data_IF_665605906084
#
_entry.id   IF_665605906084
#
_cell.length_a   1.000
_cell.length_b   1.000
_cell.length_c   1.000
_cell.angle_alpha   90.00
_cell.angle_beta   90.00
_cell.angle_gamma   90.00
#
_symmetry.space_group_name_H-M   'P 1'
#
loop_
_entity.id
_entity.type
_entity.pdbx_description
1 polymer ?
#
# COMPACT_ATOMS: atom_id res chain seq x y z
N UNK A 1 52.64 11.29 21.38
CA UNK A 1 50.97 12.36 20.69
C UNK A 1 50.40 11.29 19.74
N UNK A 2 49.26 11.92 19.85
CA UNK A 2 48.52 11.28 18.25
C UNK A 2 48.67 12.59 17.30
N UNK A 3 48.64 11.81 16.18
CA UNK A 3 49.00 12.97 15.06
C UNK A 3 47.85 13.22 14.33
N UNK A 4 47.51 13.96 13.46
CA UNK A 4 46.90 14.78 12.55
C UNK A 4 46.39 13.36 11.24
N UNK A 5 45.36 13.33 10.66
CA UNK A 5 45.74 12.54 9.51
C UNK A 5 45.40 13.42 8.43
N UNK A 6 45.09 14.81 8.44
CA UNK A 6 45.61 15.79 7.13
C UNK A 6 46.66 15.99 7.51
N UNK A 7 46.88 17.15 8.02
CA UNK A 7 47.73 17.82 8.43
C UNK A 7 49.66 17.56 8.94
N UNK A 8 49.36 16.24 9.62
CA UNK A 8 50.31 15.71 10.10
C UNK A 8 50.69 16.35 11.86
N UNK A 9 50.30 17.30 12.47
CA UNK A 9 50.54 17.81 13.53
C UNK A 9 50.59 17.05 14.72
N UNK A 10 51.19 16.91 15.70
CA UNK A 10 51.02 16.72 16.38
C UNK A 10 49.86 17.04 17.87
N UNK A 11 49.02 16.49 17.68
CA UNK A 11 47.54 16.58 18.81
C UNK A 11 47.94 16.82 20.04
N UNK A 12 47.71 17.83 20.84
CA UNK A 12 47.68 17.94 22.18
C UNK A 12 47.04 16.97 23.05
N UNK A 13 47.31 16.12 24.42
CA UNK A 13 46.30 15.70 24.78
C UNK A 13 45.05 16.28 25.38
N UNK A 14 43.93 15.65 25.09
CA UNK A 14 42.60 16.14 25.21
C UNK A 14 42.13 17.40 24.42
N UNK A 15 42.91 17.66 22.97
CA UNK A 15 42.49 18.60 22.26
C UNK A 15 42.05 17.60 20.92
N UNK A 16 42.29 16.66 20.95
CA UNK A 16 41.62 15.73 19.84
C UNK A 16 39.95 16.20 19.36
N UNK A 17 39.91 16.91 17.90
CA UNK A 17 38.47 16.48 17.23
C UNK A 17 38.12 14.94 17.06
N UNK A 18 37.22 14.22 17.17
CA UNK A 18 36.25 13.37 16.83
C UNK A 18 34.93 13.27 15.99
N UNK A 19 35.11 13.21 14.79
CA UNK A 19 33.86 13.47 14.10
C UNK A 19 33.49 11.90 13.99
N UNK A 20 32.33 12.07 13.84
CA UNK A 20 31.16 11.11 13.30
C UNK A 20 31.58 9.90 12.35
N UNK A 21 31.82 10.15 11.60
CA UNK A 21 32.18 9.81 10.41
C UNK A 21 33.60 8.82 10.29
N UNK A 22 34.77 9.54 11.21
CA UNK A 22 35.80 8.35 10.99
C UNK A 22 36.76 8.33 12.34
N UNK A 23 35.60 7.01 12.90
CA UNK A 23 36.05 7.00 14.41
C UNK A 23 37.04 6.62 15.12
N UNK A 24 38.00 6.06 14.46
CA UNK A 24 39.72 5.82 15.04
C UNK A 24 40.49 6.83 14.40
N UNK A 25 39.96 7.98 13.33
CA UNK A 25 41.01 8.94 13.31
C UNK A 25 40.64 9.98 14.35
N UNK A 26 41.94 10.73 13.99
CA UNK A 26 41.97 12.07 15.28
C UNK A 26 42.62 13.50 14.12
N UNK A 27 41.89 14.07 14.52
CA UNK A 27 41.74 15.89 13.79
C UNK A 27 42.37 16.24 14.75
N UNK A 28 43.38 17.55 14.77
CA UNK A 28 43.79 18.53 15.35
C UNK A 28 42.40 19.99 15.35
N UNK A 29 42.06 19.73 14.32
CA UNK A 29 40.66 20.61 14.18
C UNK A 29 39.39 20.28 13.48
N UNK A 30 38.49 21.13 13.26
CA UNK A 30 36.98 20.82 13.17
C UNK A 30 37.37 21.37 11.11
N UNK A 31 38.40 21.89 10.70
CA UNK A 31 38.83 22.32 9.55
C UNK A 31 39.55 21.05 8.79
N UNK A 32 40.53 20.33 9.55
CA UNK A 32 40.79 19.33 9.29
C UNK A 32 40.08 18.13 9.21
N UNK A 33 39.29 17.86 9.98
CA UNK A 33 37.81 16.90 9.56
C UNK A 33 36.80 17.19 8.45
N UNK A 34 36.85 18.66 8.23
CA UNK A 34 35.88 18.91 7.03
C UNK A 34 36.90 19.04 5.58
N UNK A 35 38.07 18.93 5.34
CA UNK A 35 38.73 18.75 4.47
C UNK A 35 39.23 17.13 4.01
N UNK A 36 39.03 16.45 5.29
CA UNK A 36 39.33 15.08 4.93
C UNK A 36 37.81 14.10 4.44
N UNK A 37 36.87 15.16 5.20
CA UNK A 37 35.42 14.53 4.74
C UNK A 37 35.57 14.83 3.20
N UNK A 38 35.72 16.11 2.25
CA UNK A 38 35.78 16.87 1.31
C UNK A 38 36.53 15.82 0.28
N UNK A 39 37.62 15.27 0.54
CA UNK A 39 38.55 14.31 -0.07
C UNK A 39 38.08 13.25 -0.10
N UNK A 40 37.43 12.81 0.91
CA UNK A 40 36.90 11.26 1.02
C UNK A 40 36.06 11.32 -0.52
N UNK A 41 34.59 12.14 -0.52
CA UNK A 41 33.82 12.42 -1.18
C UNK A 41 34.28 12.36 -3.03
N UNK A 42 35.62 13.35 -2.68
CA UNK A 42 36.15 13.34 -3.97
C UNK A 42 36.66 11.75 -4.97
N UNK A 43 37.19 11.02 -4.18
CA UNK A 43 37.52 9.78 -4.27
C UNK A 43 36.61 9.06 -4.56
N UNK A 44 35.61 8.87 -3.84
CA UNK A 44 34.46 8.07 -3.95
C UNK A 44 33.25 8.61 -3.80
N UNK A 45 32.70 9.21 -5.07
CA UNK A 45 31.45 9.41 -4.96
C UNK A 45 30.59 8.62 -4.29
N UNK A 46 29.52 8.76 -3.41
CA UNK A 46 28.77 7.45 -3.49
C UNK A 46 27.93 7.23 -4.39
N UNK A 47 28.06 5.96 -5.09
CA UNK A 47 28.04 5.61 -6.06
C UNK A 47 26.39 4.85 -5.40
N UNK A 48 25.15 5.76 -5.78
CA UNK A 48 24.16 5.69 -5.47
C UNK A 48 23.40 3.93 -5.37
N UNK A 49 23.65 3.07 -4.50
CA UNK A 49 23.18 2.24 -4.45
C UNK A 49 21.89 2.11 -4.40
N UNK A 50 21.79 0.92 -6.10
CA UNK A 50 20.38 0.87 -6.17
C UNK A 50 19.51 0.58 -5.30
N UNK A 51 18.00 1.93 -4.53
CA UNK A 51 17.03 1.94 -3.65
C UNK A 51 17.01 0.41 -3.93
N UNK A 52 16.68 -0.86 -2.98
CA UNK A 52 16.46 -2.05 -2.90
C UNK A 52 15.10 -1.85 -3.61
N UNK A 53 14.53 -2.26 -4.03
CA UNK A 53 13.04 -2.84 -4.79
C UNK A 53 12.42 -2.53 -3.33
N UNK A 54 11.98 -1.69 -2.30
CA UNK A 54 11.29 -1.68 -1.06
C UNK A 54 9.39 -1.81 -1.42
N UNK A 55 9.16 -2.77 -1.56
CA UNK A 55 7.70 -3.08 -1.74
C UNK A 55 6.96 -2.85 -0.21
N UNK A 56 6.67 -2.00 -0.06
CA UNK A 56 6.07 -1.55 1.86
C UNK A 56 5.61 -2.93 1.99
N UNK A 57 5.90 -3.68 3.12
CA UNK A 57 5.61 -4.56 3.46
C UNK A 57 3.55 -5.08 3.40
N UNK A 58 2.72 -5.61 2.98
CA UNK A 58 1.26 -5.57 3.16
C UNK A 58 0.84 -5.33 4.93
N UNK A 59 -0.05 -4.11 4.29
CA UNK A 59 -0.59 -3.86 6.00
C UNK A 59 -1.64 -4.59 6.30
N UNK A 60 -1.56 -5.00 7.29
CA UNK A 60 -2.59 -6.07 8.15
C UNK A 60 -4.19 -5.52 8.30
N UNK A 61 -4.96 -6.52 8.08
CA UNK A 61 -6.19 -6.36 7.81
C UNK A 61 -6.60 -5.43 9.05
N UNK A 62 -6.16 -5.29 10.20
CA UNK A 62 -6.16 -4.54 11.45
C UNK A 62 -5.84 -3.55 11.04
N UNK A 63 -4.59 -3.60 10.63
CA UNK A 63 -4.17 -2.08 10.25
C UNK A 63 -5.18 -1.23 8.92
N UNK A 64 -5.44 -1.61 8.25
CA UNK A 64 -6.60 -1.75 7.34
C UNK A 64 -7.58 -0.71 7.65
N UNK A 65 -8.38 -1.16 8.83
CA UNK A 65 -9.14 -0.77 9.59
C UNK A 65 -8.93 0.45 10.50
N UNK A 66 -7.92 0.34 11.12
CA UNK A 66 -7.78 1.43 11.40
C UNK A 66 -7.52 2.89 10.81
N UNK A 67 -6.80 2.71 9.53
CA UNK A 67 -6.46 3.50 8.32
C UNK A 67 -7.10 4.49 8.03
N UNK A 68 -8.59 3.14 7.69
CA UNK A 68 -9.79 3.68 7.30
C UNK A 68 -10.59 4.80 7.94
N UNK A 69 -10.98 4.24 9.72
CA UNK A 69 -11.51 4.80 10.92
C UNK A 69 -10.74 5.91 10.96
N UNK A 70 -9.40 6.20 10.87
CA UNK A 70 -7.99 7.59 11.25
C UNK A 70 -9.04 8.56 9.91
N UNK A 71 -8.96 7.84 8.91
CA UNK A 71 -9.72 9.06 7.18
C UNK A 71 -10.61 9.61 7.81
N UNK A 72 -11.78 8.49 8.23
CA UNK A 72 -13.03 8.98 8.15
C UNK A 72 -13.36 9.82 9.59
N UNK A 73 -12.66 10.08 10.82
CA UNK A 73 -13.03 10.36 12.30
C UNK A 73 -12.59 11.88 11.64
N UNK A 74 -13.87 13.14 12.44
CA UNK A 74 -13.49 14.33 12.18
C UNK A 74 -12.40 15.35 13.50
N UNK A 75 -12.02 13.96 14.10
CA UNK A 75 -10.41 14.66 15.04
C UNK A 75 -9.87 13.50 15.39
N UNK A 76 -9.12 13.37 16.29
CA UNK A 76 -8.03 12.39 16.57
C UNK A 76 -8.98 11.42 17.14
N UNK A 77 -8.91 9.96 16.97
CA UNK A 77 -9.83 9.13 17.49
C UNK A 77 -9.25 8.51 18.95
N UNK A 78 -10.53 8.26 19.87
CA UNK A 78 -10.02 7.52 20.89
C UNK A 78 -10.27 6.25 20.37
N UNK A 79 -8.76 5.86 20.48
CA UNK A 79 -8.27 4.20 19.57
C UNK A 79 -8.90 3.49 20.89
N UNK A 80 -8.39 3.56 21.99
CA UNK A 80 -8.93 2.91 23.47
C UNK A 80 -10.55 2.54 23.43
N UNK A 81 -11.48 3.37 23.46
CA UNK A 81 -12.90 2.99 23.11
C UNK A 81 -13.07 2.53 22.32
N UNK A 82 -12.68 2.74 20.53
CA UNK A 82 -13.44 2.10 19.35
C UNK A 82 -12.42 1.02 19.09
N UNK A 83 -11.26 0.83 19.57
CA UNK A 83 -10.69 -0.55 20.01
C UNK A 83 -11.29 -1.48 20.79
N UNK A 84 -12.17 -1.51 22.20
CA UNK A 84 -12.75 -1.62 23.24
C UNK A 84 -14.39 -2.13 21.99
N UNK A 85 -14.68 -1.37 21.44
CA UNK A 85 -15.87 -1.39 20.60
C UNK A 85 -15.72 -2.50 19.73
N UNK A 86 -14.91 -2.23 18.37
CA UNK A 86 -14.64 -2.84 17.53
C UNK A 86 -14.00 -4.45 18.09
N UNK A 87 -13.75 -5.05 19.16
CA UNK A 87 -13.73 -5.93 19.63
C UNK A 87 -14.56 -7.31 19.88
N UNK A 88 -15.32 -6.32 20.88
CA UNK A 88 -16.90 -6.68 21.21
C UNK A 88 -18.09 -6.94 19.65
N UNK A 89 -17.68 -5.82 18.72
CA UNK A 89 -18.75 -6.21 17.91
C UNK A 89 -18.35 -7.84 16.89
N UNK A 90 -16.75 -7.48 16.57
CA UNK A 90 -16.60 -8.89 16.08
C UNK A 90 -16.39 -9.74 16.80
N UNK A 91 -16.08 -9.86 18.31
CA UNK A 91 -17.25 -11.34 18.87
C UNK A 91 -18.10 -11.33 18.85
N UNK A 92 -19.57 -10.62 19.29
CA UNK A 92 -20.90 -10.32 19.19
C UNK A 92 -21.80 -11.03 17.52
N UNK A 93 -20.56 -10.89 16.75
CA UNK A 93 -21.18 -11.22 15.39
C UNK A 93 -20.16 -11.80 14.57
N UNK A 94 -19.24 -12.55 15.15
CA UNK A 94 -18.30 -13.18 14.79
C UNK A 94 -17.49 -12.96 13.09
N UNK A 95 -17.34 -11.56 13.23
CA UNK A 95 -16.69 -10.65 11.95
C UNK A 95 -15.18 -10.71 12.26
N UNK A 96 -14.75 -10.68 10.69
CA UNK A 96 -13.55 -10.44 10.26
C UNK A 96 -13.09 -8.98 10.75
N UNK A 97 -12.05 -8.45 10.73
CA UNK A 97 -11.38 -7.18 10.36
C UNK A 97 -11.92 -6.91 8.59
N UNK A 98 -11.78 -7.86 8.03
CA UNK A 98 -11.99 -7.53 6.37
C UNK A 98 -13.84 -7.37 6.50
N UNK A 99 -14.55 -7.88 6.92
CA UNK A 99 -15.89 -7.85 7.15
C UNK A 99 -16.04 -6.29 7.71
N UNK A 100 -15.82 -6.59 8.90
CA UNK A 100 -15.69 -4.85 9.41
C UNK A 100 -15.63 -3.50 8.41
N UNK A 101 -13.95 -3.72 7.86
CA UNK A 101 -13.52 -2.73 6.54
C UNK A 101 -14.95 -2.34 5.48
N UNK A 102 -15.26 -3.71 5.18
CA UNK A 102 -16.38 -3.59 4.25
C UNK A 102 -17.80 -3.22 4.50
N UNK A 103 -18.00 -3.25 5.55
CA UNK A 103 -19.21 -2.68 6.63
C UNK A 103 -19.41 -0.63 6.46
N UNK A 104 -17.98 -0.52 7.24
CA UNK A 104 -17.44 0.73 7.20
C UNK A 104 -17.40 1.26 5.62
N UNK A 105 -17.29 0.92 4.92
CA UNK A 105 -17.28 1.52 3.60
C UNK A 105 -18.55 1.27 2.94
N UNK A 106 -19.34 0.03 2.91
CA UNK A 106 -20.17 0.50 2.00
C UNK A 106 -21.34 1.74 3.12
N UNK A 107 -21.25 1.52 4.81
CA UNK A 107 -21.72 2.45 5.26
C UNK A 107 -21.52 4.40 4.92
N UNK A 108 -19.68 4.58 4.54
CA UNK A 108 -19.13 5.99 3.98
C UNK A 108 -19.60 5.98 2.86
N UNK A 109 -19.40 5.47 1.53
CA UNK A 109 -19.03 5.26 0.46
C UNK A 109 -20.40 5.49 -0.21
N UNK A 110 -21.12 4.58 -0.05
CA UNK A 110 -22.95 3.60 -0.23
C UNK A 110 -24.08 4.46 0.04
N UNK A 111 -24.34 4.67 1.37
CA UNK A 111 -24.80 5.22 2.10
C UNK A 111 -24.76 6.62 2.60
N UNK A 112 -23.41 6.80 1.99
CA UNK A 112 -22.93 8.21 2.63
C UNK A 112 -23.62 9.07 4.11
N UNK A 113 -23.29 8.24 4.65
CA UNK A 113 -23.86 7.91 6.80
C UNK A 113 -22.67 8.79 7.45
N UNK A 114 -23.30 9.90 7.76
CA UNK A 114 -22.76 11.14 8.69
C UNK A 114 -22.24 10.26 9.75
N UNK A 115 -20.80 10.22 10.28
CA UNK A 115 -20.55 9.72 11.58
C UNK A 115 -20.65 10.26 12.96
N UNK A 116 -21.23 10.27 13.51
CA UNK A 116 -21.50 10.42 15.03
C UNK A 116 -20.03 9.75 15.83
N UNK A 117 -19.61 10.57 16.52
CA UNK A 117 -18.57 9.74 17.54
C UNK A 117 -18.69 9.69 18.28
N UNK A 118 -20.49 10.01 18.80
CA UNK A 118 -20.88 10.03 20.61
C UNK A 118 -21.01 8.44 20.23
N UNK A 119 -21.61 7.98 19.32
CA UNK A 119 -22.07 6.21 19.05
C UNK A 119 -20.75 5.65 18.64
N UNK A 120 -20.06 5.91 18.36
CA UNK A 120 -18.94 5.44 17.79
C UNK A 120 -19.07 4.34 16.56
N UNK A 121 -18.70 3.21 16.77
CA UNK A 121 -18.67 2.18 16.07
C UNK A 121 -20.34 1.82 16.11
N UNK A 122 -20.94 1.51 16.76
CA UNK A 122 -21.97 1.02 17.09
C UNK A 122 -23.28 1.41 16.45
N UNK A 123 -23.33 2.24 16.14
CA UNK A 123 -23.87 3.61 15.11
C UNK A 123 -24.20 2.76 13.68
N UNK A 124 -23.13 1.42 13.25
CA UNK A 124 -22.93 0.92 11.71
C UNK A 124 -23.53 -0.65 12.63
N UNK A 125 -23.28 -1.04 13.62
CA UNK A 125 -23.69 -2.49 14.02
C UNK A 125 -24.96 -2.27 15.34
N UNK A 126 -25.24 -3.49 14.84
CA UNK A 126 -25.83 -4.22 13.66
C UNK A 126 -25.98 -3.92 12.53
N UNK A 127 -27.05 -2.87 12.48
CA UNK A 127 -27.98 -2.96 11.51
C UNK A 127 -26.93 -2.65 9.89
N UNK A 128 -26.12 -2.70 9.40
CA UNK A 128 -25.62 -2.78 8.22
C UNK A 128 -24.73 -3.54 7.75
N UNK A 129 -24.72 -4.73 8.69
CA UNK A 129 -24.45 -6.02 8.31
C UNK A 129 -25.00 -6.50 7.27
N UNK A 130 -26.96 -7.42 7.49
CA UNK A 130 -26.77 -7.84 6.25
C UNK A 130 -27.33 -7.16 4.91
N UNK A 131 -27.82 -5.64 4.91
CA UNK A 131 -27.49 -4.91 3.89
C UNK A 131 -25.87 -4.37 3.06
N UNK A 132 -24.60 -4.76 3.78
CA UNK A 132 -23.24 -5.07 2.88
C UNK A 132 -23.53 -6.12 2.62
N UNK A 133 -23.38 -7.65 3.31
CA UNK A 133 -23.64 -8.75 2.71
C UNK A 133 -24.61 -8.80 1.24
N UNK A 134 -25.71 -8.54 1.21
CA UNK A 134 -26.36 -8.40 -0.10
C UNK A 134 -25.61 -7.43 -1.01
N UNK A 135 -25.33 -6.54 -0.90
CA UNK A 135 -24.50 -5.71 -1.74
C UNK A 135 -23.32 -6.22 -2.29
N UNK A 136 -22.68 -6.61 -1.28
CA UNK A 136 -21.25 -7.57 -2.36
C UNK A 136 -21.97 -8.83 -3.29
N UNK A 137 -23.16 -9.44 -2.81
CA UNK A 137 -23.64 -10.80 -3.25
C UNK A 137 -23.88 -9.74 -4.87
N UNK A 138 -24.61 -8.64 -4.76
CA UNK A 138 -25.21 -8.12 -6.18
C UNK A 138 -23.93 -7.72 -6.93
N UNK A 139 -23.32 -7.45 -6.65
CA UNK A 139 -21.75 -6.88 -6.68
C UNK A 139 -20.91 -8.24 -7.73
N UNK A 140 -21.08 -9.49 -7.05
CA UNK A 140 -20.39 -10.68 -7.84
C UNK A 140 -21.08 -11.31 -8.58
N UNK A 141 -22.75 -11.46 -8.05
CA UNK A 141 -23.10 -11.24 -9.56
C UNK A 141 -23.24 -10.75 -10.65
N UNK A 142 -23.44 -9.52 -10.49
CA UNK A 142 -23.10 -8.69 -11.68
C UNK A 142 -21.53 -9.02 -12.22
N UNK A 143 -21.02 -9.42 -11.49
CA UNK A 143 -19.45 -9.55 -12.13
C UNK A 143 -19.47 -10.57 -12.72
N UNK A 144 -20.30 -11.86 -12.45
CA UNK A 144 -20.26 -13.29 -13.13
C UNK A 144 -21.17 -13.00 -14.51
N UNK A 145 -22.27 -12.35 -14.10
CA UNK A 145 -22.80 -12.08 -15.12
C UNK A 145 -22.14 -11.78 -16.30
N UNK A 146 -21.63 -10.34 -16.14
CA UNK A 146 -20.23 -9.10 -17.03
C UNK A 146 -19.74 -10.36 -17.58
N UNK A 147 -19.02 -10.98 -17.06
CA UNK A 147 -18.06 -12.35 -17.82
C UNK A 147 -18.51 -13.11 -18.53
N UNK A 148 -19.71 -13.50 -18.45
CA UNK A 148 -20.65 -14.43 -19.44
C UNK A 148 -21.09 -13.58 -20.44
N UNK A 149 -21.48 -12.47 -20.55
CA UNK A 149 -21.55 -11.53 -21.74
C UNK A 149 -20.16 -11.32 -22.32
N UNK A 150 -19.01 -11.07 -21.77
CA UNK A 150 -17.95 -10.83 -21.94
C UNK A 150 -16.87 -11.96 -22.88
N UNK A 151 -17.14 -13.20 -22.16
CA UNK A 151 -16.62 -14.58 -22.77
C UNK A 151 -18.37 -15.36 -23.39
N UNK A 152 -18.58 -14.70 -24.67
CA UNK A 152 -19.95 -15.44 -25.38
C UNK A 152 -19.17 -16.82 -25.27
N UNK A 153 -19.96 -17.97 -24.92
CA UNK A 153 -19.67 -19.44 -25.20
C UNK A 153 -19.22 -19.31 -26.95
N UNK A 154 -18.31 -19.98 -27.49
CA UNK A 154 -18.09 -19.73 -29.01
C UNK A 154 -18.74 -20.81 -29.44
N UNK A 155 -20.38 -19.78 -29.99
CA UNK A 155 -21.08 -20.44 -31.05
C UNK A 155 -20.45 -21.03 -31.93
N UNK A 156 -20.52 -22.67 -31.94
CA UNK A 156 -20.02 -23.85 -33.16
C UNK A 156 -20.28 -23.02 -34.31
N UNK A 157 -19.06 -22.29 -34.91
CA UNK A 157 -19.08 -21.63 -36.13
C UNK A 157 -19.97 -23.13 -36.82
N UNK A 158 -21.21 -23.14 -37.83
CA UNK A 158 -21.70 -23.77 -38.60
C UNK A 158 -20.32 -23.46 -39.16
N UNK A 159 -19.66 -25.54 -39.41
CA UNK A 159 -18.90 -24.59 -40.78
C UNK A 159 -19.03 -24.31 -42.00
N UNK A 160 -19.20 -23.34 -42.35
CA UNK A 160 -19.27 -22.90 -43.59
C UNK A 160 -19.16 -23.69 -44.70
N UNK A 161 -19.56 -24.46 -45.27
CA UNK A 161 -19.11 -25.17 -46.55
C UNK A 161 -19.94 -24.63 -48.20
N UNK A 162 -18.15 -23.53 -48.27
CA UNK A 162 -18.39 -23.24 -49.21
C UNK A 162 -19.20 -23.53 -50.24
N UNK A 163 -20.61 -22.79 -50.88
CA UNK A 163 -21.12 -23.49 -52.36
C UNK A 163 -20.52 -23.88 -53.46
N UNK A 164 -20.60 -25.31 -53.86
CA UNK A 164 -19.57 -25.48 -55.26
C UNK A 164 -19.81 -24.29 -56.24
N UNK A 165 -19.05 -23.57 -56.90
CA UNK A 165 -18.72 -22.82 -57.86
C UNK A 165 -19.77 -23.86 -59.09
N UNK A 166 -20.64 -23.20 -59.66
CA UNK A 166 -21.41 -23.71 -60.44
C UNK A 166 -20.46 -23.34 -61.60
N UNK A 167 -19.23 -24.45 -62.07
CA UNK A 167 -19.00 -23.90 -63.96
C UNK A 167 -20.11 -24.14 -65.09
N UNK A 168 -20.10 -22.18 -65.44
CA UNK A 168 -21.05 -22.33 -66.43
C UNK A 168 -19.77 -22.77 -66.90
N UNK A 169 -19.84 -23.48 -68.43
CA UNK A 169 -19.18 -23.43 -69.44
C UNK A 169 -20.07 -22.93 -71.00
N UNK A 170 -19.79 -21.62 -71.03
CA UNK A 170 -20.29 -21.20 -72.07
C UNK A 170 -19.24 -21.21 -73.87
N UNK A 171 -19.73 -22.53 -73.86
CA UNK A 171 -19.08 -22.93 -75.48
C UNK A 171 -20.08 -22.31 -76.23
N UNK A 172 -19.53 -20.88 -76.92
CA UNK A 172 -20.40 -20.23 -78.46
C UNK A 172 -19.66 -21.24 -79.59
N UNK A 173 -20.57 -21.75 -80.37
CA UNK A 173 -20.62 -21.72 -82.01
C UNK A 173 -20.74 -20.41 -82.54
#
# INVERSE_FOLDING_TARGET
MPICKVCGKEIPYGKSYKGAHFKNEKFCSAECYTERLNTSTKLNPPTPKPKPNYKPPKKSDRRKVTDYIQDWWPYEPNWAFLMTQLKAIMDEYELSYIDVLLILKYCREYEQIELDPTYGLYQFFPKYIEPTRQFIEDIDNAKDEAKDLFNPTPILAKKYRPKRKFKFDLTFD
#
